data_IF_460555585476
#
_entry.id   IF_460555585476
#
_cell.length_a   1.000
_cell.length_b   1.000
_cell.length_c   1.000
_cell.angle_alpha   90.00
_cell.angle_beta   90.00
_cell.angle_gamma   90.00
#
_symmetry.space_group_name_H-M   'P 1'
#
loop_
_entity.id
_entity.type
_entity.pdbx_description
1 polymer ?
#
# COMPACT_ATOMS: atom_id res chain seq x y z
N UNK A 1 5.61 10.29 -0.08
CA UNK A 1 7.38 9.28 -0.30
C UNK A 1 8.43 10.08 0.97
N UNK A 2 8.75 11.25 0.87
CA UNK A 2 9.25 11.50 2.11
C UNK A 2 9.63 11.43 3.43
N UNK A 3 7.81 10.81 4.17
CA UNK A 3 8.08 10.96 5.67
C UNK A 3 8.98 9.26 5.77
N UNK A 4 8.37 8.60 5.11
CA UNK A 4 8.59 6.78 4.54
C UNK A 4 9.85 6.39 4.49
N UNK A 5 10.70 6.88 4.13
CA UNK A 5 11.85 7.14 3.71
C UNK A 5 12.64 7.64 4.93
N UNK A 6 12.75 8.63 5.11
CA UNK A 6 13.34 9.30 6.32
C UNK A 6 12.87 8.13 7.64
N UNK A 7 11.52 8.16 7.71
CA UNK A 7 11.03 6.95 8.95
C UNK A 7 12.17 5.57 8.91
N UNK A 8 12.58 5.14 8.09
CA UNK A 8 12.76 3.58 7.95
C UNK A 8 14.66 4.21 8.09
N UNK A 9 14.78 5.15 7.70
CA UNK A 9 16.05 5.47 7.94
C UNK A 9 16.41 5.73 9.56
N UNK A 10 15.59 6.08 10.09
CA UNK A 10 15.72 6.35 11.84
C UNK A 10 15.57 5.26 12.43
N UNK A 11 14.68 4.46 12.25
CA UNK A 11 14.46 3.04 12.84
C UNK A 11 15.61 2.14 12.32
N UNK A 12 16.90 2.95 11.84
CA UNK A 12 17.92 2.03 11.67
C UNK A 12 18.19 1.40 10.51
N UNK A 13 17.24 1.44 9.54
CA UNK A 13 17.25 0.53 8.13
C UNK A 13 18.32 1.53 7.41
N UNK A 14 19.36 0.83 6.47
CA UNK A 14 20.19 1.33 5.82
C UNK A 14 19.53 2.18 4.59
N UNK A 15 20.18 3.60 4.05
CA UNK A 15 20.09 4.09 2.73
C UNK A 15 19.71 2.81 1.65
N UNK A 16 20.20 1.72 1.60
CA UNK A 16 20.42 0.88 0.55
C UNK A 16 18.97 -0.20 0.49
N UNK A 17 18.35 -0.41 1.70
CA UNK A 17 17.64 -0.86 2.57
C UNK A 17 16.44 -0.20 2.33
N UNK A 18 16.46 1.26 2.67
CA UNK A 18 15.64 2.24 2.49
C UNK A 18 15.10 2.42 1.00
N UNK A 19 16.00 2.32 -0.22
CA UNK A 19 15.82 2.29 -1.51
C UNK A 19 14.95 1.66 -2.42
N UNK A 20 15.33 0.20 -1.84
CA UNK A 20 15.19 -1.30 -1.85
C UNK A 20 13.23 -1.11 -1.52
N UNK A 21 13.15 -0.64 -0.45
CA UNK A 21 11.59 -0.79 0.17
C UNK A 21 10.62 0.28 -0.84
N UNK A 22 11.34 1.11 -0.93
CA UNK A 22 10.67 2.20 -1.82
C UNK A 22 10.38 2.18 -2.88
N UNK A 23 11.11 1.64 -3.65
CA UNK A 23 11.12 0.87 -5.02
C UNK A 23 9.89 -0.15 -5.37
N UNK A 24 10.51 -1.11 -4.22
CA UNK A 24 9.03 -2.24 -4.22
C UNK A 24 7.97 -1.60 -3.81
N UNK A 25 7.79 -0.47 -2.78
CA UNK A 25 6.42 0.33 -2.75
C UNK A 25 6.10 0.55 -3.89
N UNK A 26 6.94 1.06 -4.48
CA UNK A 26 6.82 2.31 -6.21
C UNK A 26 6.07 0.96 -6.98
N UNK A 27 6.70 -0.33 -7.19
CA UNK A 27 6.23 -1.56 -8.05
C UNK A 27 5.42 -1.70 -7.52
N UNK A 28 4.71 -2.38 -6.09
CA UNK A 28 3.60 -2.82 -5.87
C UNK A 28 2.53 -2.11 -5.88
N UNK A 29 2.63 -0.37 -5.81
CA UNK A 29 1.58 0.58 -6.06
C UNK A 29 1.03 0.76 -7.78
N UNK A 30 2.36 0.38 -8.34
CA UNK A 30 1.78 0.32 -10.00
C UNK A 30 0.93 -0.62 -10.11
N UNK A 31 1.23 -2.40 -9.71
CA UNK A 31 0.63 -3.36 -9.85
C UNK A 31 -0.74 -3.53 -9.11
N UNK A 32 -0.63 -3.15 -7.94
CA UNK A 32 -2.19 -2.92 -7.48
C UNK A 32 -3.18 -1.76 -8.13
N UNK A 33 -2.62 -1.03 -8.92
CA UNK A 33 -3.24 0.36 -10.09
C UNK A 33 -4.33 -0.56 -10.66
N UNK A 34 -3.07 -1.24 -11.61
CA UNK A 34 -3.77 -2.29 -12.39
C UNK A 34 -4.63 -3.70 -11.87
N UNK A 35 -4.45 -4.12 -10.67
CA UNK A 35 -5.08 -4.82 -10.25
C UNK A 35 -6.68 -4.43 -9.33
N UNK A 36 -6.95 -3.11 -8.94
CA UNK A 36 -7.79 -2.44 -8.43
C UNK A 36 -8.44 -1.97 -9.68
N UNK A 37 -8.19 -1.66 -10.67
CA UNK A 37 -8.92 -1.41 -12.05
C UNK A 37 -9.74 -2.21 -12.75
N UNK A 38 -9.11 -3.55 -12.55
CA UNK A 38 -10.14 -4.63 -12.96
C UNK A 38 -10.92 -5.78 -11.96
N UNK A 39 -10.46 -5.19 -11.24
CA UNK A 39 -11.43 -5.57 -9.90
C UNK A 39 -12.58 -4.43 -9.87
N UNK A 40 -12.60 -3.17 -9.91
CA UNK A 40 -13.42 -2.52 -10.16
C UNK A 40 -14.30 -2.31 -11.34
N UNK A 41 -13.60 -2.67 -11.85
CA UNK A 41 -14.59 -3.20 -13.65
C UNK A 41 -15.50 -4.61 -13.32
N UNK A 42 -14.39 -5.15 -12.61
CA UNK A 42 -15.95 -6.40 -12.49
C UNK A 42 -16.58 -6.24 -11.34
N UNK A 43 -16.48 -5.35 -10.63
CA UNK A 43 -17.68 -5.46 -9.54
C UNK A 43 -18.56 -4.02 -9.86
N UNK A 44 -17.91 -3.34 -11.03
CA UNK A 44 -18.92 -2.31 -11.33
C UNK A 44 -20.11 -3.21 -12.27
N UNK A 45 -19.44 -4.18 -12.76
CA UNK A 45 -20.27 -5.48 -14.00
C UNK A 45 -21.39 -5.52 -12.47
N UNK A 46 -20.74 -6.33 -11.46
CA UNK A 46 -22.03 -7.06 -10.74
C UNK A 46 -23.16 -6.22 -9.99
N UNK A 47 -22.43 -4.77 -9.52
CA UNK A 47 -23.32 -3.38 -8.56
C UNK A 47 -22.91 -2.12 -9.47
N UNK A 48 -24.10 -2.15 -10.61
CA UNK A 48 -23.88 -0.67 -11.28
C UNK A 48 -23.67 0.12 -10.12
N UNK A 49 -22.76 1.40 -10.42
CA UNK A 49 -22.77 2.74 -10.06
C UNK A 49 -22.21 2.81 -8.34
N UNK A 50 -22.32 1.15 -7.65
CA UNK A 50 -21.77 1.14 -6.42
C UNK A 50 -20.02 0.36 -6.27
N UNK A 51 -19.67 -0.63 -7.38
CA UNK A 51 -18.99 -1.40 -7.04
C UNK A 51 -17.47 -1.02 -7.18
N UNK A 52 -17.20 0.38 -7.87
CA UNK A 52 -16.14 1.47 -8.21
C UNK A 52 -16.28 2.18 -6.36
N UNK A 53 -16.86 2.43 -6.32
CA UNK A 53 -17.20 3.07 -4.69
C UNK A 53 -16.96 2.27 -3.88
N UNK A 54 -16.97 0.83 -3.61
CA UNK A 54 -16.84 0.39 -2.40
C UNK A 54 -15.13 -0.47 -2.37
N UNK A 55 -14.89 -0.73 -3.65
CA UNK A 55 -13.59 -0.67 -3.46
C UNK A 55 -12.65 0.38 -3.09
N UNK A 56 -13.01 1.48 -3.51
CA UNK A 56 -12.25 2.62 -3.18
C UNK A 56 -12.56 3.18 -1.72
N UNK A 57 -13.55 2.39 -1.18
CA UNK A 57 -13.68 2.64 0.72
C UNK A 57 -12.86 1.43 1.05
N UNK A 58 -12.70 0.31 0.86
CA UNK A 58 -11.76 -0.74 1.20
C UNK A 58 -10.67 -0.45 1.09
N UNK A 59 -10.23 0.48 0.27
CA UNK A 59 -9.19 0.51 -0.16
C UNK A 59 -8.75 2.10 1.11
N UNK A 60 -9.73 2.83 0.96
CA UNK A 60 -8.96 4.16 2.33
C UNK A 60 -9.23 3.33 3.55
N UNK A 61 -9.83 2.61 3.50
CA UNK A 61 -10.22 1.75 5.25
C UNK A 61 -9.48 1.35 5.79
N UNK A 62 -8.62 0.32 4.61
CA UNK A 62 -7.51 -0.19 5.03
C UNK A 62 -6.18 0.45 5.29
N UNK A 63 -6.25 1.65 4.78
CA UNK A 63 -4.79 2.12 4.70
C UNK A 63 -4.37 2.47 6.28
N UNK A 64 -5.39 3.17 7.39
CA UNK A 64 -5.23 3.61 8.25
C UNK A 64 -4.92 1.98 9.16
N UNK A 65 -5.31 1.31 9.10
CA UNK A 65 -5.16 -0.24 9.89
C UNK A 65 -3.34 -0.69 9.27
N UNK A 66 -3.14 -0.60 8.12
CA UNK A 66 -1.58 -1.18 7.45
C UNK A 66 -0.75 -0.28 7.80
N UNK A 67 -1.11 0.84 8.34
CA UNK A 67 -0.03 1.87 8.36
C UNK A 67 -0.07 1.94 9.81
N UNK A 68 -1.11 1.56 10.85
CA UNK A 68 -0.67 1.07 12.53
C UNK A 68 0.11 0.10 12.84
N UNK A 69 -0.25 -1.11 11.85
CA UNK A 69 0.97 -2.34 11.73
C UNK A 69 1.75 -2.46 11.16
N UNK A 70 2.77 -1.02 10.44
CA UNK A 70 3.66 -0.93 10.56
C UNK A 70 4.58 0.14 11.50
N UNK A 71 3.93 1.14 11.63
CA UNK A 71 4.16 2.09 12.60
C UNK A 71 4.57 2.08 14.25
N UNK A 72 3.31 0.87 14.56
CA UNK A 72 2.72 0.33 15.99
C UNK A 72 2.96 -0.85 16.43
N UNK A 73 2.83 -1.71 15.32
CA UNK A 73 2.71 -3.48 15.53
C UNK A 73 4.25 -3.94 15.33
N UNK A 74 5.14 -3.13 14.38
CA UNK A 74 6.44 -4.18 14.32
C UNK A 74 7.57 -3.37 14.81
N UNK A 75 8.40 -3.92 15.58
CA UNK A 75 9.74 -3.81 16.36
C UNK A 75 10.29 -2.51 15.67
N UNK A 76 10.46 -1.18 16.48
CA UNK A 76 11.74 -0.31 15.20
C UNK A 76 13.30 -1.31 14.95
N UNK A 77 13.43 -2.38 14.33
CA UNK A 77 14.77 -2.84 14.37
C UNK A 77 14.96 -3.34 13.13
N UNK A 78 16.10 -3.30 12.33
CA UNK A 78 16.26 -3.56 11.18
C UNK A 78 16.23 -5.18 11.43
N UNK A 79 16.61 -6.30 12.38
CA UNK A 79 15.99 -7.47 12.17
C UNK A 79 14.52 -7.61 11.72
N UNK A 80 14.00 -7.40 11.75
CA UNK A 80 12.51 -7.21 11.27
C UNK A 80 12.01 -7.12 9.58
N UNK A 81 13.29 -6.35 8.83
CA UNK A 81 12.60 -6.16 7.51
C UNK A 81 11.83 -6.47 6.27
N UNK A 82 12.15 -7.91 6.62
CA UNK A 82 10.82 -8.30 5.90
C UNK A 82 9.61 -8.52 5.85
N UNK A 83 9.31 -8.21 7.37
CA UNK A 83 8.40 -8.09 8.00
C UNK A 83 7.54 -6.44 7.54
N UNK A 84 8.12 -5.64 7.58
CA UNK A 84 8.30 -4.37 7.00
C UNK A 84 8.09 -4.39 5.81
N UNK A 85 8.70 -5.01 4.89
CA UNK A 85 8.88 -4.87 3.21
C UNK A 85 7.58 -5.78 2.91
N UNK A 86 6.57 -6.54 3.46
CA UNK A 86 5.82 -7.28 3.71
C UNK A 86 4.64 -6.32 3.47
N UNK A 87 5.22 -5.94 4.74
CA UNK A 87 3.71 -4.96 5.30
C UNK A 87 3.48 -3.76 3.84
N UNK A 88 4.61 -3.15 3.29
CA UNK A 88 4.79 -2.10 2.83
C UNK A 88 4.43 -2.44 1.33
N UNK A 89 4.63 -4.00 0.77
CA UNK A 89 3.90 -4.33 -0.28
C UNK A 89 2.45 -4.75 -0.63
N UNK A 90 2.34 -5.00 0.32
CA UNK A 90 0.43 -5.33 0.36
C UNK A 90 -0.10 -3.78 0.89
N UNK A 91 0.31 -2.99 1.90
CA UNK A 91 -0.18 -1.65 1.80
C UNK A 91 0.17 -1.08 0.27
N UNK A 92 1.18 -0.88 -0.59
CA UNK A 92 1.43 -0.42 -1.59
C UNK A 92 0.08 -1.16 -2.82
N UNK A 93 -0.25 -2.05 -2.47
CA UNK A 93 -0.98 -2.87 -2.93
C UNK A 93 -2.45 -2.01 -3.39
N UNK A 94 -3.07 -2.80 -1.66
CA UNK A 94 -4.07 -2.03 -1.16
C UNK A 94 -4.52 -0.35 -1.45
N UNK A 95 -3.67 0.40 -1.10
CA UNK A 95 -4.50 1.75 -1.12
C UNK A 95 -4.07 2.26 -2.41
N UNK A 96 -3.52 1.25 -3.87
CA UNK A 96 -3.42 2.24 -5.11
C UNK A 96 -4.42 1.76 -6.04
N UNK A 97 -5.83 0.83 -5.02
CA UNK A 97 -6.75 0.80 -5.73
C UNK A 97 -7.83 1.96 -5.32
N UNK A 98 -7.83 2.60 -4.48
CA UNK A 98 -8.22 3.82 -4.71
C UNK A 98 -7.92 4.99 -5.56
N UNK A 99 -7.21 5.30 -6.32
CA UNK A 99 -6.70 5.88 -7.40
C UNK A 99 -7.65 5.22 -8.38
N UNK A 100 -7.20 3.94 -9.04
CA UNK A 100 -7.12 3.56 -10.04
C UNK A 100 -9.36 3.22 -10.12
N UNK A 101 -10.06 3.30 -8.96
CA UNK A 101 -11.62 3.01 -9.22
C UNK A 101 -12.18 4.36 -9.27
N UNK A 102 -11.40 5.80 -9.04
CA UNK A 102 -12.15 7.16 -9.08
C UNK A 102 -11.56 7.42 -10.16
N UNK A 103 -10.52 6.94 -10.90
CA UNK A 103 -10.15 7.45 -12.67
C UNK A 103 -11.54 7.30 -13.51
N UNK A 104 -11.41 8.02 -14.10
CA UNK A 104 -12.21 8.55 -15.66
C UNK A 104 -12.02 7.76 -16.82
#
# INVERSE_FOLDING_TARGET
>A
MSFLSMWLELIGFSHGDTAVYMTMFSVATSLGGLLGGKMGDALARRYPNAGRIVLSQISAGSAVPLAGILLLGLPDDPSTGLAHGLVLFVMGLIISWNAAATNR
#
